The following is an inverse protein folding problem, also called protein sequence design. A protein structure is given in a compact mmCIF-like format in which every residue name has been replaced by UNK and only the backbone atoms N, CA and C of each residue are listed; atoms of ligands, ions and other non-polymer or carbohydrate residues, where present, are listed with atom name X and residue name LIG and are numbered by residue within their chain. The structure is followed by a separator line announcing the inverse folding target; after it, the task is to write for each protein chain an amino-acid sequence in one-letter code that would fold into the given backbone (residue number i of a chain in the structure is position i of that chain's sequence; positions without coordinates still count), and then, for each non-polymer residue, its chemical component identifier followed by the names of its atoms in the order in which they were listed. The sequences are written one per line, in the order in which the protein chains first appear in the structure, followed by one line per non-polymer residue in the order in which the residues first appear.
data_IF_773785507367
#
_entry.id   IF_773785507367
#
_cell.length_a   1.000
_cell.length_b   1.000
_cell.length_c   1.000
_cell.angle_alpha   90.00
_cell.angle_beta   90.00
_cell.angle_gamma   90.00
#
_symmetry.space_group_name_H-M   'P 1'
#
loop_
_entity.id
_entity.type
_entity.pdbx_description
1 polymer ?
#
# COMPACT_ATOMS: atom_id res chain seq x y z
N UNK A 1 -20.07 -6.03 9.91
CA UNK A 1 -19.98 -4.80 9.68
C UNK A 1 -19.93 -4.14 7.38
N UNK A 2 -20.50 -2.96 7.28
CA UNK A 2 -20.20 -2.40 6.31
C UNK A 2 -19.02 -1.69 5.77
N UNK A 3 -17.96 -1.65 5.02
CA UNK A 3 -16.58 -1.07 4.63
C UNK A 3 -17.07 -0.47 4.11
N UNK A 4 -16.52 0.46 3.12
CA UNK A 4 -16.12 1.36 2.08
C UNK A 4 -14.69 1.00 1.34
N UNK A 5 -14.55 0.54 0.49
CA UNK A 5 -13.31 0.08 -0.55
C UNK A 5 -13.04 1.81 -1.18
N UNK A 6 -12.05 1.95 -0.55
CA UNK A 6 -10.89 3.32 -1.58
C UNK A 6 -10.54 2.41 -2.86
N UNK A 7 -10.15 2.52 -3.52
CA UNK A 7 -9.11 2.38 -4.56
C UNK A 7 -8.51 3.40 -5.42
N UNK A 8 -6.81 3.99 -5.03
CA UNK A 8 -6.30 4.60 -5.62
C UNK A 8 -6.30 4.38 -7.27
N UNK A 9 -6.11 5.46 -8.04
CA UNK A 9 -6.24 5.33 -9.64
C UNK A 9 -4.69 4.35 -10.29
N UNK A 10 -3.56 4.56 -9.84
CA UNK A 10 -2.87 3.15 -9.84
C UNK A 10 -3.22 1.73 -9.54
N UNK A 11 -3.50 2.01 -8.77
CA UNK A 11 -4.37 0.36 -8.30
C UNK A 11 -5.59 -0.25 -9.20
N UNK A 12 -6.75 0.62 -9.67
CA UNK A 12 -7.69 0.63 -10.18
C UNK A 12 -6.79 0.33 -11.86
N UNK A 13 -6.14 1.37 -12.23
CA UNK A 13 -5.57 0.91 -13.61
C UNK A 13 -4.62 -0.44 -13.78
N UNK A 14 -3.62 -0.62 -13.10
CA UNK A 14 -2.84 -0.94 -12.99
C UNK A 14 -2.79 -2.56 -12.62
N UNK A 15 -3.20 -2.23 -11.31
CA UNK A 15 -3.04 -3.21 -10.27
C UNK A 15 -4.66 -3.59 -9.65
N UNK A 16 -5.44 -4.01 -10.79
CA UNK A 16 -6.75 -4.06 -9.63
C UNK A 16 -7.00 -5.33 -9.81
N UNK A 17 -6.43 -6.62 -9.85
CA UNK A 17 -6.34 -7.25 -9.01
C UNK A 17 -6.30 -7.47 -7.45
N UNK A 18 -5.41 -6.51 -7.20
CA UNK A 18 -5.08 -5.96 -5.38
C UNK A 18 -6.47 -5.57 -4.75
N UNK A 19 -7.82 -4.82 -5.42
CA UNK A 19 -8.95 -4.47 -5.19
C UNK A 19 -9.80 -5.55 -5.23
N UNK A 20 -9.71 -6.62 -6.04
CA UNK A 20 -10.39 -7.78 -6.22
C UNK A 20 -9.74 -8.87 -4.86
N UNK A 21 -8.45 -8.74 -4.43
CA UNK A 21 -8.39 -9.40 -3.26
C UNK A 21 -8.56 -8.59 -2.30
N UNK A 22 -8.63 -7.41 -1.64
CA UNK A 22 -8.67 -6.93 -0.46
C UNK A 22 -10.55 -7.21 -0.35
N UNK A 23 -11.22 -7.36 -1.65
CA UNK A 23 -12.77 -7.39 -1.66
C UNK A 23 -12.93 -9.15 -1.14
N UNK A 24 -12.41 -9.79 -1.78
CA UNK A 24 -12.33 -10.99 -1.33
C UNK A 24 -12.16 -11.29 -0.11
N UNK A 25 -11.26 -10.95 0.64
CA UNK A 25 -10.50 -11.28 1.42
C UNK A 25 -11.81 -10.77 2.63
N UNK A 26 -11.62 -9.31 2.71
CA UNK A 26 -13.26 -8.54 3.73
C UNK A 26 -14.62 -9.42 3.52
N UNK A 27 -14.83 -9.52 2.21
CA UNK A 27 -15.83 -10.17 2.55
C UNK A 27 -15.70 -12.00 3.11
N UNK A 28 -14.52 -12.52 2.59
CA UNK A 28 -14.27 -13.96 3.60
C UNK A 28 -14.34 -13.72 5.05
N UNK A 29 -13.77 -12.72 5.57
CA UNK A 29 -13.85 -12.38 6.94
C UNK A 29 -15.23 -11.84 7.47
N UNK A 30 -16.42 -11.68 6.59
CA UNK A 30 -18.36 -11.17 7.21
C UNK A 30 -18.63 -9.95 6.84
N UNK A 31 -17.32 -8.96 6.60
CA UNK A 31 -17.69 -7.47 6.61
C UNK A 31 -18.74 -7.64 4.94
N UNK A 32 -19.70 -6.49 4.68
CA UNK A 32 -19.76 -6.14 3.50
C UNK A 32 -19.18 -5.10 2.87
N UNK A 33 -18.71 -5.27 1.60
CA UNK A 33 -17.85 -3.84 0.90
C UNK A 33 -18.68 -3.51 0.00
N UNK A 34 -18.37 -2.23 -0.04
CA UNK A 34 -19.47 -1.43 -0.98
C UNK A 34 -18.12 -0.24 -1.36
N UNK A 35 -17.99 -0.03 -2.77
CA UNK A 35 -17.12 0.70 -3.59
C UNK A 35 -17.68 2.17 -4.36
N UNK A 36 -17.76 3.19 -3.16
CA UNK A 36 -18.15 4.69 -3.72
C UNK A 36 -17.85 4.53 -4.98
N UNK A 37 -18.52 4.95 -6.34
CA UNK A 37 -18.32 5.30 -7.69
C UNK A 37 -18.15 6.55 -7.94
N UNK A 38 -17.81 7.85 -6.60
CA UNK A 38 -17.71 8.81 -7.03
C UNK A 38 -16.29 9.09 -6.28
N UNK A 39 -15.58 8.24 -5.95
CA UNK A 39 -14.22 8.24 -5.58
C UNK A 39 -13.65 8.65 -6.59
N UNK A 40 -12.57 10.02 -6.33
CA UNK A 40 -11.48 10.44 -7.42
C UNK A 40 -9.97 10.07 -6.55
N UNK A 41 -9.57 11.07 -7.21
CA UNK A 41 -8.02 11.00 -7.04
C UNK A 41 -7.21 10.93 -5.46
N UNK A 42 -6.67 10.28 -5.11
CA UNK A 42 -5.90 10.60 -3.71
C UNK A 42 -5.09 12.42 -3.36
N UNK A 43 -4.68 12.70 -4.45
CA UNK A 43 -4.11 13.99 -4.59
C UNK A 43 -2.49 13.66 -4.30
N UNK A 44 -2.22 12.29 -3.70
CA UNK A 44 -0.74 12.64 -3.54
C UNK A 44 0.47 12.83 -4.02
N UNK A 45 0.18 12.51 -5.78
CA UNK A 45 1.17 13.36 -6.91
C UNK A 45 1.23 14.77 -6.72
N UNK A 46 -0.02 15.45 -6.62
CA UNK A 46 -0.10 16.80 -6.45
C UNK A 46 0.65 17.46 -5.09
N UNK A 47 0.83 16.99 -4.22
CA UNK A 47 0.85 16.94 -2.83
C UNK A 47 2.22 17.21 -2.65
N UNK A 48 2.66 15.32 -3.10
CA UNK A 48 4.44 15.15 -3.26
C UNK A 48 5.11 16.36 -3.73
N UNK A 49 4.25 17.04 -4.70
CA UNK A 49 4.86 18.01 -6.23
C UNK A 49 5.24 19.41 -5.46
N UNK A 50 4.04 19.90 -4.42
CA UNK A 50 3.58 21.16 -3.94
C UNK A 50 3.27 21.71 -4.63
N UNK A 51 2.19 21.00 -5.37
CA UNK A 51 1.01 21.34 -6.11
C UNK A 51 -0.60 21.74 -5.28
N UNK A 52 -0.61 22.12 -4.03
CA UNK A 52 -1.60 21.91 -3.52
C UNK A 52 -2.92 22.76 -3.81
N UNK A 53 -2.97 23.79 -4.66
CA UNK A 53 -3.64 24.38 -5.44
C UNK A 53 -4.82 22.95 -6.15
N UNK A 54 -3.78 22.33 -7.38
CA UNK A 54 -4.31 21.29 -7.85
C UNK A 54 -4.91 19.97 -7.05
N UNK A 55 -4.29 19.70 -5.58
CA UNK A 55 -4.81 18.88 -4.90
C UNK A 55 -6.03 19.34 -4.14
N UNK A 56 -6.27 20.34 -3.58
CA UNK A 56 -8.01 20.64 -3.33
C UNK A 56 -8.61 19.91 -3.42
N UNK A 57 -9.14 20.00 -5.50
CA UNK A 57 -10.50 19.91 -5.60
C UNK A 57 -10.49 18.19 -5.54
N UNK A 58 -9.66 17.12 -5.17
CA UNK A 58 -9.24 16.21 -5.12
C UNK A 58 -9.87 15.09 -3.87
N UNK A 59 -9.79 16.54 -2.70
CA UNK A 59 -9.45 15.66 -1.02
C UNK A 59 -11.40 15.35 -1.45
N UNK A 60 -10.56 14.70 -1.04
CA UNK A 60 -12.65 13.97 -0.55
C UNK A 60 -12.31 12.29 -0.11
N UNK A 61 -11.36 11.88 -0.65
CA UNK A 61 -10.98 10.26 -0.06
C UNK A 61 -9.61 9.95 -0.43
N UNK A 62 -8.98 9.28 0.36
CA UNK A 62 -8.29 8.27 0.34
C UNK A 62 -7.25 7.59 1.13
N UNK A 63 -5.91 7.27 0.96
CA UNK A 63 -5.13 6.48 1.89
C UNK A 63 -3.98 8.45 2.12
N UNK A 64 -4.30 8.75 1.22
CA UNK A 64 -3.68 10.36 1.53
C UNK A 64 -4.76 10.76 2.42
N UNK A 65 -5.67 10.37 2.56
CA UNK A 65 -7.04 11.16 3.43
C UNK A 65 -6.30 10.97 5.08
N UNK A 66 -5.49 10.40 5.63
CA UNK A 66 -5.02 10.55 7.37
C UNK A 66 -3.69 11.55 6.90
N UNK A 67 -3.17 11.61 5.79
CA UNK A 67 -1.95 12.55 6.11
C UNK A 67 -1.79 13.31 5.11
N UNK A 68 -2.32 13.84 3.94
CA UNK A 68 -2.15 14.66 2.98
C UNK A 68 -3.84 15.69 3.00
N UNK A 69 -4.58 15.02 2.78
CA UNK A 69 -6.20 15.66 3.20
C UNK A 69 -6.26 16.87 4.02
N UNK A 70 -5.62 16.32 5.33
CA UNK A 70 -5.72 17.79 6.63
C UNK A 70 -4.90 18.57 6.33
N UNK A 71 -3.92 18.39 5.73
CA UNK A 71 -2.99 19.14 5.56
C UNK A 71 -3.08 20.67 4.09
N UNK A 72 -4.15 19.73 2.96
CA UNK A 72 -4.64 20.20 2.14
C UNK A 72 -5.85 21.45 2.34
N UNK A 73 -6.87 20.49 3.49
CA UNK A 73 -7.86 21.84 3.84
C UNK A 73 -7.00 22.84 4.80
N UNK A 74 -5.94 22.78 5.75
CA UNK A 74 -5.53 24.10 6.14
C UNK A 74 -5.18 24.70 5.03
N UNK A 75 -4.47 24.22 4.37
CA UNK A 75 -3.73 25.09 2.97
C UNK A 75 -4.99 25.95 2.36
N UNK A 76 -5.95 25.74 2.27
CA UNK A 76 -7.35 25.92 1.92
C UNK A 76 -7.79 27.06 2.58
N UNK A 77 -7.65 26.94 3.87
CA UNK A 77 -8.20 27.82 5.11
C UNK A 77 -9.58 27.09 4.67
N UNK A 78 -10.57 26.25 4.57
CA UNK A 78 -11.77 26.05 4.44
C UNK A 78 -12.09 25.29 6.03
N UNK A 79 -12.88 25.75 6.48
CA UNK A 79 -13.26 25.29 8.32
C UNK A 79 -14.47 24.00 7.73
N UNK A 80 -14.98 23.77 6.68
CA UNK A 80 -15.89 23.17 6.46
C UNK A 80 -15.14 21.73 5.85
N UNK A 81 -14.31 21.82 4.87
CA UNK A 81 -13.51 21.34 4.26
C UNK A 81 -12.40 20.47 5.30
N UNK A 82 -12.19 21.44 6.67
CA UNK A 82 -11.34 21.13 7.35
C UNK A 82 -12.33 19.80 8.43
N UNK A 83 -13.34 20.19 8.45
CA UNK A 83 -14.34 18.85 9.67
C UNK A 83 -14.79 17.81 8.83
N UNK A 84 -15.19 18.04 7.56
CA UNK A 84 -15.20 16.51 6.57
C UNK A 84 -14.17 15.71 6.63
N UNK A 85 -12.76 16.46 6.29
CA UNK A 85 -11.54 15.62 6.36
C UNK A 85 -11.12 15.12 7.89
N UNK A 86 -11.13 15.29 8.60
CA UNK A 86 -10.79 15.20 10.00
C UNK A 86 -11.85 13.89 10.44
N UNK A 87 -13.08 13.65 10.20
CA UNK A 87 -14.06 12.74 10.13
C UNK A 87 -13.53 12.13 8.74
N UNK A 88 -13.54 11.75 8.14
CA UNK A 88 -13.03 10.68 7.05
C UNK A 88 -11.85 10.44 7.79
N UNK A 89 -10.83 10.91 8.28
CA UNK A 89 -9.58 10.64 8.25
C UNK A 89 -9.79 10.01 9.46
N UNK A 90 -10.55 9.85 10.53
CA UNK A 90 -10.59 9.08 11.85
C UNK A 90 -11.09 7.85 10.92
N UNK A 91 -11.98 7.98 10.16
CA UNK A 91 -12.78 6.35 9.52
C UNK A 91 -12.08 5.92 8.76
N UNK A 92 -10.69 6.03 8.48
CA UNK A 92 -10.10 5.68 7.19
C UNK A 92 -8.93 4.33 7.73
N UNK A 93 -8.77 3.70 7.34
CA UNK A 93 -7.92 2.51 7.57
C UNK A 93 -6.79 2.10 6.66
N UNK A 94 -5.58 1.44 6.76
CA UNK A 94 -5.28 0.60 6.01
C UNK A 94 -5.49 -0.37 6.32
N UNK A 95 -5.02 -1.16 5.22
CA UNK A 95 -5.76 -2.88 5.02
C UNK A 95 -4.69 -3.60 6.68
N UNK A 96 -3.96 -4.02 7.06
CA UNK A 96 -3.33 -4.42 7.75
C UNK A 96 -4.04 -3.78 9.60
N UNK A 97 -4.10 -2.26 9.17
CA UNK A 97 -4.57 -1.71 10.38
C UNK A 97 -5.53 -2.04 10.77
N UNK A 98 -6.21 -2.26 9.57
CA UNK A 98 -8.49 -2.59 9.86
C UNK A 98 -8.42 -4.32 10.27
N UNK A 99 -7.56 -4.98 9.53
CA UNK A 99 -7.50 -6.70 9.83
C UNK A 99 -7.16 -6.43 11.62
N UNK A 100 -5.75 -5.91 11.74
CA UNK A 100 -5.99 -6.40 13.44
C UNK A 100 -6.59 -5.26 14.21
N UNK A 101 -6.59 -4.11 13.99
CA UNK A 101 -6.95 -3.42 15.24
C UNK A 101 -8.51 -3.10 15.20
N UNK A 102 -8.97 -3.27 14.08
CA UNK A 102 -10.46 -3.41 14.09
C UNK A 102 -11.02 -4.54 13.78
N UNK A 103 -10.86 -5.41 13.01
CA UNK A 103 -11.45 -6.60 13.27
C UNK A 103 -10.94 -7.65 14.37
N UNK A 104 -9.47 -7.34 15.01
CA UNK A 104 -9.14 -8.11 15.85
C UNK A 104 -8.44 -9.49 15.36
N UNK A 105 -8.12 -9.44 13.81
CA UNK A 105 -7.61 -10.75 13.15
C UNK A 105 -5.99 -10.76 12.74
N UNK A 106 -5.32 -11.53 12.96
CA UNK A 106 -3.99 -12.03 12.81
C UNK A 106 -4.20 -13.17 11.96
N UNK A 107 -4.48 -14.08 11.79
CA UNK A 107 -4.32 -15.46 11.01
C UNK A 107 -6.30 -15.15 10.27
N UNK A 108 -6.12 -14.92 9.08
CA UNK A 108 -7.21 -14.74 8.01
C UNK A 108 -7.41 -15.96 6.86
N UNK A 109 -6.28 -16.86 7.73
CA UNK A 109 -6.42 -18.46 6.86
C UNK A 109 -5.99 -18.45 5.35
N UNK A 110 -4.87 -17.76 5.16
CA UNK A 110 -4.07 -17.54 3.95
C UNK A 110 -3.44 -18.59 3.79
N UNK A 111 -2.63 -19.13 2.93
CA UNK A 111 -2.10 -19.93 2.26
C UNK A 111 -1.61 -19.87 1.39
N UNK A 112 0.38 -19.50 1.26
CA UNK A 112 1.32 -19.48 0.40
C UNK A 112 2.18 -19.73 0.23
N UNK A 113 2.61 -20.79 -0.28
CA UNK A 113 4.01 -21.93 0.21
C UNK A 113 5.09 -21.32 -0.30
N UNK A 114 5.28 -19.93 -0.28
CA UNK A 114 6.88 -19.53 -0.89
C UNK A 114 7.59 -18.60 0.29
N UNK A 115 8.86 -18.55 -0.66
CA UNK A 115 9.70 -17.76 0.39
C UNK A 115 9.73 -15.88 0.08
N UNK A 116 9.35 -15.23 0.76
CA UNK A 116 8.88 -14.27 0.95
C UNK A 116 9.75 -13.20 1.59
N UNK A 117 10.19 -11.97 0.92
CA UNK A 117 10.49 -11.07 1.98
C UNK A 117 9.47 -9.43 1.68
N UNK A 118 9.16 -8.83 3.01
CA UNK A 118 8.50 -7.62 2.72
C UNK A 118 9.14 -6.42 2.81
N UNK A 119 8.78 -5.57 2.34
CA UNK A 119 9.35 -4.14 2.05
C UNK A 119 8.23 -3.26 2.77
N UNK A 120 8.38 -2.81 3.87
CA UNK A 120 8.10 -1.56 4.54
C UNK A 120 7.66 -0.11 3.65
N UNK A 121 6.78 0.12 3.29
CA UNK A 121 6.97 1.44 2.30
C UNK A 121 6.97 2.61 3.32
N UNK A 122 7.66 3.63 2.93
CA UNK A 122 8.05 4.84 3.58
C UNK A 122 6.30 5.39 4.26
N UNK A 123 5.44 5.08 3.54
CA UNK A 123 4.15 5.62 4.19
C UNK A 123 3.66 4.94 5.24
N UNK A 124 3.31 3.69 5.14
CA UNK A 124 3.00 2.76 5.89
C UNK A 124 3.87 2.88 7.30
N UNK A 125 5.10 2.92 7.07
CA UNK A 125 5.75 3.04 8.45
C UNK A 125 5.78 4.27 9.12
N UNK A 126 6.04 5.12 8.21
CA UNK A 126 6.68 6.87 8.95
C UNK A 126 5.46 7.30 8.76
N UNK A 127 4.08 7.40 7.83
CA UNK A 127 2.89 8.23 8.17
C UNK A 127 1.92 7.62 8.62
N UNK A 128 1.16 6.28 8.07
CA UNK A 128 0.70 5.58 9.14
C UNK A 128 0.72 4.91 10.12
N UNK A 129 2.08 4.46 10.71
CA UNK A 129 2.37 4.01 11.38
C UNK A 129 2.07 2.26 11.78
N UNK A 130 2.01 1.87 11.29
CA UNK A 130 1.54 0.59 10.74
C UNK A 130 2.41 -0.13 11.33
N UNK A 131 3.44 -0.40 12.20
CA UNK A 131 4.37 -0.81 12.61
C UNK A 131 4.51 -2.59 12.35
N UNK A 132 4.54 -3.40 13.41
CA UNK A 132 4.30 -4.84 13.34
C UNK A 132 3.39 -5.41 12.59
N UNK A 133 2.44 -4.71 12.33
CA UNK A 133 0.94 -5.09 11.91
C UNK A 133 1.00 -6.57 10.55
N UNK A 134 1.71 -5.26 9.82
CA UNK A 134 2.07 -6.08 8.37
C UNK A 134 2.58 -7.70 8.66
N UNK A 135 3.64 -7.28 9.29
CA UNK A 135 4.66 -8.89 9.66
C UNK A 135 3.50 -10.02 10.44
N UNK A 136 2.56 -9.41 11.64
CA UNK A 136 1.88 -10.44 11.91
C UNK A 136 1.23 -11.36 11.43
N UNK A 137 0.10 -10.15 10.22
CA UNK A 137 -0.44 -11.04 9.45
C UNK A 137 0.74 -12.15 8.67
N UNK A 138 1.43 -11.65 8.06
CA UNK A 138 2.46 -12.60 7.25
C UNK A 138 2.72 -13.76 8.25
N UNK A 139 3.04 -13.57 9.47
CA UNK A 139 3.66 -14.54 10.21
C UNK A 139 2.37 -15.96 9.96
N UNK A 140 1.70 -15.78 10.05
CA UNK A 140 -0.01 -16.01 10.36
C UNK A 140 -0.28 -17.26 9.14
N UNK A 141 -0.06 -16.65 8.06
CA UNK A 141 0.31 -17.35 5.99
C UNK A 141 0.87 -18.45 6.26
N UNK A 142 0.08 -19.47 6.44
CA UNK A 142 0.40 -21.17 6.07
C UNK A 142 1.31 -21.65 4.76
N UNK A 143 2.37 -22.51 4.85
CA UNK A 143 3.58 -22.50 4.34
C UNK A 143 4.17 -21.41 3.48
N UNK A 144 4.53 -20.22 4.31
CA UNK A 144 5.53 -19.66 4.06
C UNK A 144 5.71 -19.36 4.40
N UNK A 145 7.31 -19.05 4.17
CA UNK A 145 8.78 -18.16 4.89
C UNK A 145 8.90 -16.80 4.67
N UNK A 146 8.73 -16.59 5.82
CA UNK A 146 9.21 -14.67 5.44
C UNK A 146 10.39 -14.61 6.07
N UNK A 147 11.71 -13.99 5.28
CA UNK A 147 12.24 -13.74 5.52
C UNK A 147 13.11 -11.94 5.72
N UNK A 148 13.74 -11.84 6.29
CA UNK A 148 13.62 -10.45 6.75
C UNK A 148 14.71 -9.32 5.60
N UNK A 149 14.04 -8.13 5.35
CA UNK A 149 14.58 -7.71 4.41
C UNK A 149 15.81 -6.51 4.47
N UNK A 150 16.79 -6.96 4.34
CA UNK A 150 18.30 -6.06 4.83
C UNK A 150 17.83 -4.44 4.24
N UNK A 151 18.12 -3.77 5.11
CA UNK A 151 17.65 -2.25 4.96
C UNK A 151 16.41 -2.30 4.33
N UNK A 152 15.81 -2.47 5.54
CA UNK A 152 14.04 -2.91 5.21
C UNK A 152 12.98 -1.71 4.78
N UNK A 153 14.08 -0.56 5.25
CA UNK A 153 13.21 0.97 5.90
C UNK A 153 14.35 1.85 4.13
N UNK A 154 14.67 1.33 3.74
CA UNK A 154 15.35 2.36 2.57
C UNK A 154 14.25 2.74 1.55
N UNK A 155 14.15 4.04 1.32
CA UNK A 155 13.04 3.93 0.05
C UNK A 155 13.00 3.13 -1.14
N UNK A 156 12.21 3.03 -1.79
CA UNK A 156 12.06 2.40 -2.93
C UNK A 156 12.27 3.44 -4.42
N UNK A 157 12.59 4.29 -4.13
CA UNK A 157 12.55 5.78 -5.43
C UNK A 157 11.55 6.01 -5.78
N UNK A 158 10.01 5.32 -5.75
CA UNK A 158 8.86 5.89 -6.60
C UNK A 158 8.67 7.16 -6.44
N UNK A 159 8.21 7.69 -5.08
CA UNK A 159 7.86 8.79 -4.63
C UNK A 159 7.14 9.54 -5.66
N UNK A 160 5.94 9.40 -6.03
CA UNK A 160 5.59 9.64 -7.39
C UNK A 160 5.54 10.22 -8.40
N UNK A 161 5.71 12.05 -8.27
CA UNK A 161 6.51 12.65 -9.88
C UNK A 161 7.86 12.41 -9.22
N UNK A 162 8.30 12.41 -7.82
CA UNK A 162 10.02 12.05 -7.90
C UNK A 162 10.63 11.22 -9.02
N UNK A 163 10.01 10.43 -9.45
CA UNK A 163 10.76 9.12 -10.48
C UNK A 163 10.93 9.52 -11.94
N UNK A 164 9.55 10.48 -12.31
CA UNK A 164 9.74 11.46 -13.27
C UNK A 164 10.79 12.26 -13.21
N UNK A 165 10.82 13.30 -12.62
CA UNK A 165 11.07 14.43 -12.63
C UNK A 165 13.31 14.31 -12.13
N UNK A 166 13.16 12.63 -11.21
CA UNK A 166 14.43 12.84 -10.98
C UNK A 166 15.01 10.95 -11.08
N UNK A 167 14.73 10.76 -12.81
CA UNK A 167 15.41 9.35 -13.17
C UNK A 167 16.35 8.94 -12.76
N UNK A 168 17.20 9.16 -12.84
CA UNK A 168 18.79 8.79 -12.57
C UNK A 168 19.07 8.15 -11.05
N UNK A 169 17.80 9.12 -10.03
CA UNK A 169 18.00 8.97 -8.82
C UNK A 169 16.54 7.93 -8.04
N UNK A 170 16.11 7.65 -8.92
CA UNK A 170 14.97 7.34 -8.56
C UNK A 170 15.37 5.70 -9.04
N UNK A 171 16.42 5.60 -9.98
CA UNK A 171 16.69 4.04 -10.53
C UNK A 171 17.82 3.53 -9.53
N UNK A 172 18.49 4.45 -9.42
CA UNK A 172 19.93 4.31 -8.33
C UNK A 172 19.13 3.50 -7.40
N UNK A 173 18.12 4.37 -6.71
CA UNK A 173 17.61 4.31 -4.71
C UNK A 173 16.70 2.40 -5.43
N UNK A 174 15.81 2.18 -6.56
CA UNK A 174 15.26 1.16 -6.47
C UNK A 174 16.25 -0.07 -7.10
N UNK A 175 17.44 0.30 -7.55
CA UNK A 175 18.58 -0.73 -7.72
C UNK A 175 18.97 -1.20 -6.64
N UNK A 176 19.27 -0.39 -5.53
CA UNK A 176 19.58 -0.63 -4.33
C UNK A 176 18.73 -1.65 -3.46
N UNK A 177 17.59 -1.42 -3.65
CA UNK A 177 16.55 -1.79 -2.66
C UNK A 177 16.45 -3.53 -4.19
N UNK A 178 16.42 -3.50 -4.65
CA UNK A 178 16.44 -4.83 -5.65
C UNK A 178 17.78 -5.68 -5.29
N UNK A 179 18.85 -4.97 -5.01
CA UNK A 179 20.16 -5.80 -4.79
C UNK A 179 19.51 -6.60 -3.34
N UNK A 180 19.17 -5.63 -2.43
CA UNK A 180 18.70 -6.30 -0.87
C UNK A 180 17.84 -6.98 -1.02
N UNK A 181 16.77 -7.03 -2.21
CA UNK A 181 15.76 -8.07 -2.04
C UNK A 181 16.08 -9.62 -2.54
N UNK A 182 17.30 -9.45 -3.58
CA UNK A 182 18.07 -10.78 -4.36
C UNK A 182 18.80 -11.37 -2.88
N UNK A 183 19.38 -10.23 -1.96
CA UNK A 183 20.36 -10.98 -1.34
C UNK A 183 19.53 -12.08 -0.49
N UNK A 184 18.06 -11.83 -0.34
CA UNK A 184 17.12 -12.54 0.48
C UNK A 184 16.73 -13.84 0.06
N UNK A 185 17.48 -14.65 -1.52
CA UNK A 185 16.84 -15.63 -1.99
C UNK A 185 15.40 -15.67 -1.99
N UNK A 186 14.31 -14.25 -1.75
CA UNK A 186 13.03 -14.63 -1.81
C UNK A 186 12.40 -15.08 -3.04
N UNK A 187 11.66 -15.68 -3.54
CA UNK A 187 10.78 -15.37 -4.63
C UNK A 187 9.78 -14.79 -4.53
N UNK A 188 9.47 -14.03 -3.96
CA UNK A 188 8.31 -12.69 -3.91
C UNK A 188 8.86 -11.45 -2.96
N UNK A 189 9.11 -10.56 -3.68
CA UNK A 189 8.90 -9.32 -2.72
C UNK A 189 7.38 -8.42 -2.42
N UNK A 190 7.12 -8.28 -1.42
CA UNK A 190 5.99 -8.00 -0.62
C UNK A 190 5.64 -6.29 0.08
N UNK A 191 4.54 -6.08 -0.71
CA UNK A 191 4.63 -4.35 -0.11
C UNK A 191 3.01 -4.15 0.27
N UNK A 192 2.40 -3.37 0.76
CA UNK A 192 1.85 -2.60 0.68
C UNK A 192 0.97 -1.85 -0.21
N UNK A 193 2.11 -1.12 -1.00
CA UNK A 193 2.31 -0.23 -1.92
C UNK A 193 2.76 -0.59 -3.22
N UNK A 194 1.76 -0.78 -4.00
CA UNK A 194 2.10 -1.12 -5.44
C UNK A 194 2.80 0.18 -6.54
N UNK A 195 3.30 0.73 -5.66
CA UNK A 195 3.63 1.90 -6.28
C UNK A 195 5.08 1.81 -6.11
N UNK A 196 5.12 1.32 -5.38
CA UNK A 196 6.79 0.47 -4.75
C UNK A 196 7.10 -0.81 -5.08
N UNK A 197 6.15 -1.21 -5.26
CA UNK A 197 6.51 -2.64 -6.10
C UNK A 197 6.52 -2.68 -7.39
N UNK A 198 5.95 -1.69 -8.12
CA UNK A 198 6.42 -1.25 -9.59
C UNK A 198 7.69 -0.82 -9.83
N UNK A 199 8.03 -0.20 -8.93
CA UNK A 199 9.54 0.21 -9.04
C UNK A 199 10.61 -0.82 -9.10
N UNK A 200 10.18 -1.40 -7.73
CA UNK A 200 11.19 -2.69 -7.38
C UNK A 200 11.32 -3.39 -8.10
N UNK A 201 9.99 -4.03 -8.77
CA UNK A 201 9.70 -5.16 -9.60
C UNK A 201 9.90 -4.49 -11.47
N UNK A 202 10.05 -3.20 -11.40
CA UNK A 202 10.61 -3.17 -12.72
C UNK A 202 12.24 -3.09 -13.30
N UNK A 203 12.66 -3.01 -11.53
CA UNK A 203 14.10 -3.19 -11.73
C UNK A 203 14.80 -4.83 -11.76
N UNK A 204 13.76 -5.31 -10.75
CA UNK A 204 14.12 -6.92 -10.36
C UNK A 204 13.92 -7.49 -12.05
N UNK A 205 12.81 -7.26 -12.67
CA UNK A 205 12.40 -7.81 -14.02
C UNK A 205 13.41 -7.30 -14.85
N UNK A 206 13.64 -6.35 -15.37
CA UNK A 206 14.91 -5.86 -16.27
C UNK A 206 16.41 -6.46 -15.82
N UNK A 207 16.96 -6.64 -14.63
CA UNK A 207 17.70 -7.91 -14.12
C UNK A 207 17.64 -9.12 -14.62
N UNK A 208 16.44 -9.80 -14.62
CA UNK A 208 16.05 -10.90 -14.55
C UNK A 208 16.22 -11.94 -13.64
N UNK A 209 16.05 -11.03 -12.88
CA UNK A 209 16.29 -11.90 -11.11
C UNK A 209 15.31 -13.33 -10.63
N UNK A 210 13.84 -13.30 -10.80
CA UNK A 210 13.32 -14.22 -11.11
C UNK A 210 12.35 -13.69 -9.62
N UNK A 211 12.77 -12.85 -8.96
CA UNK A 211 11.66 -12.43 -7.97
C UNK A 211 10.34 -11.97 -8.47
N UNK A 212 9.34 -11.92 -7.50
CA UNK A 212 8.69 -11.50 -8.42
C UNK A 212 7.53 -10.42 -7.05
N UNK A 213 7.27 -9.02 -7.68
CA UNK A 213 6.32 -8.60 -6.71
C UNK A 213 5.14 -9.04 -6.71
N UNK A 214 4.53 -8.62 -5.38
CA UNK A 214 3.19 -9.21 -5.14
C UNK A 214 2.46 -8.38 -4.12
N UNK A 215 1.38 -7.54 -3.90
CA UNK A 215 0.88 -7.16 -3.06
C UNK A 215 0.43 -7.94 -1.64
N UNK A 216 0.59 -7.46 -0.57
CA UNK A 216 0.14 -8.14 0.73
C UNK A 216 -1.24 -8.67 0.81
N UNK A 217 -2.28 -7.72 0.05
CA UNK A 217 -3.86 -8.09 -0.24
C UNK A 217 -3.93 -9.58 -0.64
N UNK A 218 -3.08 -9.47 -1.67
CA UNK A 218 -3.31 -11.17 -2.77
C UNK A 218 -2.41 -12.20 -2.03
N UNK A 219 -1.65 -11.65 -1.33
CA UNK A 219 -0.93 -12.94 -0.09
C UNK A 219 -1.99 -13.38 0.64
N UNK A 220 -2.69 -12.27 1.59
CA UNK A 220 -4.00 -12.36 2.72
C UNK A 220 -5.12 -13.11 1.93
N UNK A 221 -5.29 -12.50 0.69
CA UNK A 221 -7.14 -13.48 -0.07
C UNK A 221 -6.61 -14.78 -0.65
N UNK A 222 -5.58 -15.09 -0.26
CA UNK A 222 -5.10 -16.86 -1.77
C UNK A 222 -5.08 -17.43 -0.49
N UNK A 223 -6.14 -18.78 -0.41
CA UNK A 223 -6.53 -19.60 0.16
C UNK A 223 -5.69 -21.06 -0.26
N UNK A 224 -5.64 -22.37 0.32
CA UNK A 224 -5.41 -23.46 0.02
C UNK A 224 -6.25 -23.94 -0.95
N UNK A 225 -7.39 -23.48 -1.61
CA UNK A 225 -8.08 -24.04 -2.49
C UNK A 225 -8.16 -23.43 -3.51
N UNK A 226 -7.42 -22.57 -3.61
CA UNK A 226 -7.08 -21.79 -5.06
C UNK A 226 -5.84 -22.28 -5.20
#
# INVERSE_FOLDING_TARGET
MTVGLFITCINDVMFPQTGVAVTTLLERLGCKVEFPREQTCCAQMTTNTGYFDEGIPTVXXXXAVRDQHPMLAEYAGDSGLAKEVEHTSQCTYDLPEFLVDILGVTDVGAYFPHRVTYHPSCHGKRLLNLGDRPYELLRHVKGMTLVDLPMAEQCCGFGGTFCIKNPDMSAAMANDKARHVRETEAEYVVAGDNSCLMNIGGVLSRQNSGVKPIHIAEILANTEED
#
